data_IF_534212501263
#
_entry.id   IF_534212501263
#
_cell.length_a   1.000
_cell.length_b   1.000
_cell.length_c   1.000
_cell.angle_alpha   90.00
_cell.angle_beta   90.00
_cell.angle_gamma   90.00
#
_symmetry.space_group_name_H-M   'P 1'
#
loop_
_entity.id
_entity.type
_entity.pdbx_description
1 polymer ?
#
# COMPACT_ATOMS: atom_id res chain seq x y z
N UNK A 1 14.70 -1.45 24.80
CA UNK A 1 14.04 -0.03 24.09
C UNK A 1 13.15 0.12 25.75
N UNK A 2 13.32 1.35 26.11
CA UNK A 2 13.07 2.09 27.16
C UNK A 2 11.18 2.02 26.52
N UNK A 3 10.36 1.56 27.89
CA UNK A 3 9.03 1.99 27.03
C UNK A 3 8.75 3.77 27.52
N UNK A 4 8.88 4.89 27.00
CA UNK A 4 8.88 6.06 27.11
C UNK A 4 6.67 6.51 27.44
N UNK A 5 6.90 6.18 28.93
CA UNK A 5 5.76 6.87 29.49
C UNK A 5 5.36 8.17 29.14
N UNK A 6 4.39 8.71 28.55
CA UNK A 6 4.06 10.27 28.93
C UNK A 6 3.35 10.30 29.57
N UNK A 7 3.31 11.82 30.21
CA UNK A 7 2.12 11.90 31.07
C UNK A 7 1.22 13.83 30.00
N UNK A 8 -0.20 12.98 29.74
CA UNK A 8 -0.71 14.25 29.04
C UNK A 8 -1.44 15.05 30.03
N UNK A 9 -1.31 16.55 29.68
CA UNK A 9 -2.23 17.38 30.03
C UNK A 9 -3.02 18.37 28.79
N UNK A 10 -4.38 18.09 29.35
CA UNK A 10 -5.51 18.93 28.53
C UNK A 10 -6.13 19.95 29.35
N UNK A 11 -5.48 21.24 28.70
CA UNK A 11 -5.97 22.53 28.95
C UNK A 11 -7.30 22.83 28.32
N UNK A 12 -7.98 23.75 29.46
CA UNK A 12 -9.36 24.39 28.91
C UNK A 12 -8.41 25.70 29.16
N UNK A 13 -9.17 26.49 27.97
CA UNK A 13 -8.53 28.17 28.37
C UNK A 13 -9.10 29.32 27.82
N UNK A 14 -9.41 30.29 28.51
CA UNK A 14 -10.42 30.86 28.04
C UNK A 14 -10.09 32.45 28.68
N UNK A 15 -10.13 33.36 27.61
CA UNK A 15 -10.43 33.52 26.09
C UNK A 15 -8.97 32.84 25.55
N UNK A 16 -9.64 32.07 24.54
CA UNK A 16 -8.85 30.96 23.86
C UNK A 16 -7.33 31.58 23.38
N UNK A 17 -7.64 32.80 22.53
CA UNK A 17 -6.38 33.57 22.48
C UNK A 17 -6.30 35.26 22.90
N UNK A 18 -4.71 35.64 23.38
CA UNK A 18 -3.93 35.17 23.56
C UNK A 18 -3.21 33.77 24.28
N UNK A 19 -4.08 33.35 24.97
CA UNK A 19 -3.55 32.79 26.01
C UNK A 19 -3.07 31.21 25.75
N UNK A 20 -3.60 30.68 24.45
CA UNK A 20 -3.30 29.25 24.72
C UNK A 20 -1.43 29.64 23.85
N UNK A 21 -1.11 30.59 23.03
CA UNK A 21 -0.04 30.87 22.83
C UNK A 21 1.14 30.85 24.19
N UNK A 22 0.41 32.12 24.63
CA UNK A 22 1.37 32.28 25.99
C UNK A 22 1.42 30.62 26.76
N UNK A 23 0.38 29.95 26.95
CA UNK A 23 0.41 28.83 27.97
C UNK A 23 1.36 27.64 26.84
N UNK A 24 1.30 27.75 25.82
CA UNK A 24 2.31 26.65 24.65
C UNK A 24 3.85 26.81 25.25
N UNK A 25 4.06 28.20 25.16
CA UNK A 25 5.50 28.78 24.98
C UNK A 25 6.39 28.62 26.53
N UNK A 26 5.12 28.95 27.61
CA UNK A 26 5.65 28.57 29.39
C UNK A 26 5.64 26.92 29.01
N UNK A 27 5.35 25.92 29.02
CA UNK A 27 4.65 24.78 29.00
C UNK A 27 6.28 24.20 28.23
N UNK A 28 6.97 24.97 26.61
CA UNK A 28 7.51 24.71 26.78
C UNK A 28 9.15 24.03 26.73
N UNK A 29 9.08 25.67 27.90
CA UNK A 29 10.28 25.89 28.83
C UNK A 29 10.58 24.64 29.81
N UNK A 30 9.02 24.35 30.64
CA UNK A 30 8.87 23.69 31.36
C UNK A 30 9.10 21.91 31.22
N UNK A 31 9.52 21.67 30.09
CA UNK A 31 9.71 20.19 28.98
C UNK A 31 8.83 19.22 28.88
N UNK A 32 7.71 20.44 28.21
CA UNK A 32 6.89 19.92 27.03
C UNK A 32 7.21 19.79 25.92
N UNK A 33 7.20 18.49 25.19
CA UNK A 33 7.52 18.34 23.76
C UNK A 33 6.94 18.63 22.80
N UNK A 34 5.39 18.23 23.01
CA UNK A 34 4.70 17.94 21.89
C UNK A 34 3.15 18.68 22.44
N UNK A 35 2.16 19.41 21.40
CA UNK A 35 1.16 20.51 21.53
C UNK A 35 0.42 19.85 20.79
N UNK A 36 -0.96 19.62 21.06
CA UNK A 36 -2.38 19.60 20.23
C UNK A 36 -3.04 20.39 20.46
N UNK A 37 -3.40 21.90 20.19
CA UNK A 37 -4.57 22.76 20.00
C UNK A 37 -5.83 21.95 19.35
N UNK A 38 -6.96 22.46 20.44
CA UNK A 38 -8.31 22.44 20.11
C UNK A 38 -9.33 23.58 20.30
N UNK A 39 -10.30 23.56 19.60
CA UNK A 39 -11.11 24.33 20.09
C UNK A 39 -11.45 24.97 21.78
N UNK A 40 -11.30 24.33 22.51
CA UNK A 40 -11.38 24.66 23.65
C UNK A 40 -10.11 24.99 23.94
N UNK A 41 -8.80 24.99 23.84
CA UNK A 41 -7.34 25.02 24.50
C UNK A 41 -6.85 23.85 23.65
N UNK A 42 -5.67 23.42 24.75
CA UNK A 42 -4.60 22.66 24.01
C UNK A 42 -4.10 21.58 25.51
N UNK A 43 -3.47 20.46 24.34
CA UNK A 43 -3.44 18.97 24.39
C UNK A 43 -1.97 19.13 24.91
N UNK A 44 -1.09 19.17 26.01
CA UNK A 44 0.32 19.09 26.02
C UNK A 44 0.85 17.59 26.59
N UNK A 45 1.97 17.28 26.00
CA UNK A 45 2.64 16.13 26.42
C UNK A 45 3.90 16.08 26.74
N UNK A 46 4.75 15.67 27.75
CA UNK A 46 5.87 15.58 28.57
C UNK A 46 6.38 13.75 28.96
N UNK A 47 7.33 13.92 29.01
CA UNK A 47 7.92 12.21 29.12
C UNK A 47 7.79 11.89 31.09
N UNK A 48 7.68 10.89 31.23
CA UNK A 48 6.88 10.60 33.07
C UNK A 48 8.32 10.72 33.34
N UNK A 49 9.65 10.64 32.80
CA UNK A 49 10.63 10.50 33.42
C UNK A 49 11.05 12.00 33.99
N UNK A 50 10.48 12.91 32.65
CA UNK A 50 10.70 14.85 33.13
C UNK A 50 10.04 15.40 33.89
N UNK A 51 8.47 14.66 34.06
CA UNK A 51 7.50 15.16 35.03
C UNK A 51 7.95 15.46 36.66
N UNK A 52 7.35 16.30 36.99
CA UNK A 52 7.09 16.26 38.50
C UNK A 52 5.63 16.82 39.01
N UNK A 53 5.37 16.45 39.84
CA UNK A 53 3.48 16.50 40.29
C UNK A 53 4.09 18.35 40.29
N UNK A 54 4.99 19.09 40.24
CA UNK A 54 4.95 20.36 40.65
C UNK A 54 5.28 21.13 39.37
N UNK A 55 5.18 20.64 37.94
CA UNK A 55 5.70 20.73 36.90
C UNK A 55 4.88 22.24 36.02
N UNK A 56 3.59 22.56 36.85
CA UNK A 56 3.20 23.64 36.56
C UNK A 56 3.19 24.60 37.35
N UNK A 57 3.99 24.62 38.55
CA UNK A 57 4.36 25.44 39.57
C UNK A 57 5.12 27.28 38.71
N UNK A 58 5.85 26.94 37.85
CA UNK A 58 6.56 27.63 36.93
C UNK A 58 5.83 28.36 36.60
N UNK A 59 4.55 27.90 35.77
CA UNK A 59 3.65 28.18 34.64
C UNK A 59 2.27 29.35 35.18
N UNK A 60 3.36 30.71 34.74
CA UNK A 60 2.87 32.39 35.11
C UNK A 60 1.44 32.59 35.07
N UNK A 61 1.22 32.02 33.51
CA UNK A 61 -0.27 31.99 32.77
C UNK A 61 -1.35 31.50 33.72
N UNK A 62 -1.16 30.23 34.31
CA UNK A 62 -2.25 30.07 35.34
C UNK A 62 -2.68 30.35 36.44
N UNK A 63 -2.11 31.27 37.14
CA UNK A 63 -2.17 32.30 38.18
C UNK A 63 -2.65 33.61 37.79
N UNK A 64 -2.27 34.01 36.45
CA UNK A 64 -3.04 35.11 36.06
C UNK A 64 -4.35 35.65 36.23
N UNK A 65 -5.07 36.72 36.49
CA UNK A 65 -6.66 36.86 36.36
C UNK A 65 -6.98 37.39 35.43
N UNK A 66 -5.95 37.51 34.39
CA UNK A 66 -7.03 37.52 32.98
C UNK A 66 -7.29 37.01 31.70
N UNK A 67 -7.07 35.10 32.02
CA UNK A 67 -6.99 33.78 31.85
C UNK A 67 -8.01 33.07 32.78
N UNK A 68 -8.71 32.19 32.25
CA UNK A 68 -9.51 30.90 32.92
C UNK A 68 -9.04 29.77 32.29
N UNK A 69 -8.62 29.39 33.22
CA UNK A 69 -7.58 27.89 32.50
C UNK A 69 -7.01 27.04 33.78
N UNK A 70 -8.27 25.44 33.35
CA UNK A 70 -8.36 24.65 33.98
C UNK A 70 -7.79 23.67 33.40
N UNK A 71 -7.13 22.59 34.25
CA UNK A 71 -6.79 21.22 33.24
C UNK A 71 -7.05 19.98 33.91
N UNK A 72 -6.97 19.14 33.21
CA UNK A 72 -6.44 17.78 33.96
C UNK A 72 -6.03 17.19 32.99
N UNK A 73 -4.44 15.93 33.76
CA UNK A 73 -3.93 14.82 33.80
C UNK A 73 -3.90 13.44 33.40
N UNK A 74 -3.65 12.95 33.02
CA UNK A 74 -3.06 11.40 32.55
C UNK A 74 -2.23 10.61 31.86
N UNK A 75 -2.04 9.62 33.14
CA UNK A 75 -0.68 8.74 32.69
C UNK A 75 -0.90 8.12 31.34
N UNK A 76 -0.58 7.81 30.41
CA UNK A 76 -0.61 7.95 28.60
C UNK A 76 0.19 6.58 28.74
N UNK A 77 0.09 5.49 28.88
CA UNK A 77 1.19 4.27 28.47
C UNK A 77 1.19 4.58 26.71
N UNK A 78 2.35 4.53 26.77
CA UNK A 78 2.42 4.22 24.81
C UNK A 78 2.21 3.14 24.33
N UNK A 79 0.96 3.79 23.81
CA UNK A 79 0.56 2.58 22.79
C UNK A 79 1.10 2.25 21.76
N UNK A 80 1.40 0.68 21.42
CA UNK A 80 2.32 0.63 20.60
C UNK A 80 1.21 0.50 19.58
N UNK A 81 1.13 1.65 18.53
CA UNK A 81 0.15 1.69 17.70
C UNK A 81 0.68 0.56 16.70
N UNK A 82 1.84 0.05 16.77
CA UNK A 82 1.96 -0.99 15.62
C UNK A 82 1.60 -2.12 16.17
N UNK A 83 1.90 -3.08 17.54
CA UNK A 83 0.77 -4.17 18.03
C UNK A 83 -0.73 -4.32 17.83
N UNK A 84 -1.43 -2.40 17.74
CA UNK A 84 -2.80 -2.33 17.74
C UNK A 84 -2.90 -2.45 16.20
N UNK A 85 -2.44 -1.67 15.34
CA UNK A 85 -1.86 -2.27 14.02
C UNK A 85 -2.37 -3.63 13.52
N UNK A 86 -1.25 -4.64 14.01
CA UNK A 86 -0.72 -5.46 13.98
C UNK A 86 -2.04 -6.72 14.19
N UNK A 87 -2.52 -6.23 15.27
CA UNK A 87 -4.01 -7.26 15.69
C UNK A 87 -5.39 -7.08 14.91
N UNK A 88 -5.50 -5.86 14.19
CA UNK A 88 -6.16 -5.44 13.07
C UNK A 88 -6.07 -6.43 11.34
N UNK A 89 -4.65 -5.95 11.21
CA UNK A 89 -4.49 -6.43 9.82
C UNK A 89 -4.90 -8.17 9.73
N UNK A 90 -5.25 -8.71 8.93
CA UNK A 90 -5.70 -10.05 8.79
C UNK A 90 -5.09 -10.57 7.68
N UNK A 91 -4.48 -11.68 7.47
CA UNK A 91 -4.34 -12.53 6.21
C UNK A 91 -5.66 -12.96 5.46
N UNK A 92 -5.22 -12.40 4.36
CA UNK A 92 -6.05 -12.70 3.23
C UNK A 92 -6.18 -14.32 2.62
N UNK A 93 -7.27 -14.83 2.19
CA UNK A 93 -7.45 -16.10 1.63
C UNK A 93 -7.89 -16.11 0.30
N UNK A 94 -7.45 -16.66 -0.89
CA UNK A 94 -8.23 -16.34 -2.04
C UNK A 94 -8.19 -17.76 -2.79
N UNK A 95 -8.99 -18.47 -2.52
CA UNK A 95 -9.66 -19.87 -3.14
C UNK A 95 -9.24 -20.99 -2.73
N UNK A 96 -9.23 -20.56 -1.35
CA UNK A 96 -7.90 -21.58 0.28
C UNK A 96 -7.41 -22.37 -0.49
N UNK A 97 -6.54 -21.55 -1.34
CA UNK A 97 -5.23 -22.03 -2.21
C UNK A 97 -3.66 -21.10 -2.17
N UNK A 98 -4.23 -19.71 -1.82
CA UNK A 98 -2.86 -18.75 -1.13
C UNK A 98 -3.59 -17.71 -0.24
N UNK A 99 -2.35 -17.46 0.33
CA UNK A 99 -2.48 -17.30 1.31
C UNK A 99 -1.64 -15.96 1.46
N UNK A 100 -2.27 -14.83 1.85
CA UNK A 100 -0.90 -13.54 2.12
C UNK A 100 -1.14 -12.86 3.12
N UNK A 101 0.42 -12.62 3.84
CA UNK A 101 0.16 -12.70 5.18
C UNK A 101 1.17 -11.49 5.54
N UNK A 102 1.38 -10.83 6.25
CA UNK A 102 2.54 -10.40 7.20
C UNK A 102 3.37 -11.99 7.77
N UNK A 103 4.20 -11.20 8.21
CA UNK A 103 5.57 -12.31 9.20
C UNK A 103 4.93 -12.49 10.22
N UNK A 104 4.14 -11.43 10.89
CA UNK A 104 3.92 -12.14 12.15
C UNK A 104 2.03 -13.01 12.67
N UNK A 105 1.87 -13.37 11.48
CA UNK A 105 0.95 -13.59 11.64
C UNK A 105 1.25 -15.51 11.58
N UNK A 106 0.14 -16.14 11.69
CA UNK A 106 1.04 -17.70 11.61
C UNK A 106 0.58 -18.35 10.51
N UNK A 107 1.78 -19.19 10.02
CA UNK A 107 1.61 -20.03 8.84
C UNK A 107 0.60 -21.06 8.60
N UNK A 108 0.05 -20.42 7.15
CA UNK A 108 -1.47 -21.29 6.55
C UNK A 108 -0.78 -22.73 6.31
N UNK A 109 -2.29 -23.29 6.19
CA UNK A 109 -2.03 -24.51 5.43
C UNK A 109 -2.11 -24.35 3.93
N UNK A 110 -2.04 -23.45 3.10
CA UNK A 110 -2.75 -23.03 1.83
C UNK A 110 -1.41 -23.50 0.93
N UNK A 111 -1.51 -23.85 -0.16
CA UNK A 111 -0.76 -24.59 -1.23
C UNK A 111 0.54 -23.21 -1.58
N UNK A 112 -0.19 -21.67 -1.46
CA UNK A 112 0.72 -21.15 -1.37
C UNK A 112 0.80 -19.76 -0.80
N UNK A 113 1.61 -19.61 -0.01
CA UNK A 113 1.78 -18.53 1.46
C UNK A 113 2.91 -17.46 0.74
N UNK A 114 2.38 -16.31 1.02
CA UNK A 114 2.80 -15.06 0.31
C UNK A 114 3.23 -14.34 1.25
N UNK A 115 4.65 -14.10 1.77
CA UNK A 115 4.55 -13.01 3.32
C UNK A 115 5.09 -11.44 2.88
N UNK A 116 4.13 -10.85 2.66
CA UNK A 116 4.36 -9.85 2.43
C UNK A 116 4.05 -8.57 3.22
N UNK A 117 4.80 -7.54 3.55
CA UNK A 117 5.37 -6.64 4.45
C UNK A 117 4.33 -5.36 4.03
N UNK A 118 3.16 -5.06 5.17
CA UNK A 118 2.22 -4.50 4.62
C UNK A 118 2.60 -2.94 5.11
N UNK A 119 3.34 -2.43 4.15
CA UNK A 119 3.77 -1.14 4.25
C UNK A 119 2.67 0.34 3.23
N UNK A 120 3.56 1.46 3.01
CA UNK A 120 2.70 2.70 2.77
C UNK A 120 2.08 2.35 0.32
N UNK A 121 2.74 1.20 0.33
CA UNK A 121 2.73 0.47 -1.27
C UNK A 121 1.59 -0.08 -1.61
N UNK A 122 1.01 -0.07 -2.21
CA UNK A 122 -0.54 -1.01 -3.24
C UNK A 122 -0.14 -2.92 -3.16
N UNK A 123 -1.04 -3.37 -2.82
CA UNK A 123 -0.71 -4.97 -3.34
C UNK A 123 -1.01 -5.55 -2.06
N UNK A 124 -1.31 -5.30 -0.89
CA UNK A 124 -1.11 -6.11 0.44
C UNK A 124 -2.54 -7.03 0.30
N UNK A 125 -3.38 -7.59 -0.94
CA UNK A 125 -4.26 -8.02 -1.13
C UNK A 125 -5.37 -8.19 -0.60
N UNK A 126 -5.84 -7.24 -0.10
CA UNK A 126 -6.80 -6.58 1.21
C UNK A 126 -8.26 -5.94 -0.13
N UNK A 127 -7.55 -5.06 -1.47
CA UNK A 127 -8.39 -4.77 -1.97
C UNK A 127 -8.40 -5.61 -3.37
N UNK A 128 -9.74 -5.71 -3.54
CA UNK A 128 -10.49 -6.56 -4.11
C UNK A 128 -10.09 -6.70 -6.12
N UNK A 129 -9.65 -5.91 -6.56
CA UNK A 129 -8.47 -5.60 -7.41
C UNK A 129 -7.41 -6.73 -7.54
N UNK A 130 -6.53 -7.18 -6.42
CA UNK A 130 -5.30 -7.98 -6.16
C UNK A 130 -5.90 -9.22 -5.72
N UNK A 131 -6.86 -9.23 -4.83
CA UNK A 131 -7.83 -10.59 -5.01
C UNK A 131 -8.44 -11.36 -6.09
N UNK A 132 -9.16 -10.73 -7.22
CA UNK A 132 -9.30 -10.82 -8.58
C UNK A 132 -8.13 -11.50 -9.40
N UNK A 133 -6.57 -10.36 -8.90
CA UNK A 133 -5.94 -10.73 -9.88
C UNK A 133 -5.36 -12.04 -9.61
N UNK A 134 -5.14 -12.14 -8.24
CA UNK A 134 -4.77 -13.64 -7.44
C UNK A 134 -5.45 -14.80 -8.63
N UNK A 135 -7.21 -14.64 -8.21
CA UNK A 135 -8.24 -15.87 -9.06
C UNK A 135 -7.61 -16.07 -10.29
N UNK A 136 -7.44 -15.37 -11.21
CA UNK A 136 -6.94 -15.24 -12.60
C UNK A 136 -5.70 -16.06 -12.85
N UNK A 137 -4.39 -15.01 -11.82
CA UNK A 137 -3.50 -16.06 -12.29
C UNK A 137 -3.29 -17.32 -11.52
N UNK A 138 -4.39 -18.08 -10.51
CA UNK A 138 -4.43 -19.23 -10.34
C UNK A 138 -5.35 -20.11 -11.41
N UNK A 139 -6.17 -19.22 -12.04
CA UNK A 139 -7.02 -19.95 -13.18
C UNK A 139 -6.04 -20.21 -15.05
N UNK A 140 -5.22 -19.35 -14.72
CA UNK A 140 -4.35 -19.60 -15.96
C UNK A 140 -2.73 -20.24 -16.04
N UNK A 141 -2.11 -20.81 -16.56
CA UNK A 141 -0.45 -21.46 -16.34
C UNK A 141 0.23 -19.96 -16.84
N UNK A 142 1.05 -20.30 -15.86
CA UNK A 142 2.43 -19.93 -15.39
C UNK A 142 3.63 -20.22 -15.75
N UNK A 143 3.66 -21.60 -16.27
CA UNK A 143 4.73 -22.75 -16.02
C UNK A 143 5.94 -22.18 -17.10
N UNK A 144 7.11 -21.90 -16.88
CA UNK A 144 7.90 -21.38 -17.85
C UNK A 144 7.78 -20.33 -18.71
N UNK A 145 6.86 -19.53 -18.15
CA UNK A 145 6.53 -18.07 -18.93
C UNK A 145 7.37 -16.80 -18.13
N UNK A 146 7.16 -16.09 -19.58
CA UNK A 146 7.97 -14.76 -19.23
C UNK A 146 6.58 -13.78 -18.64
N UNK A 147 6.87 -12.95 -17.72
CA UNK A 147 6.06 -12.61 -17.16
C UNK A 147 6.36 -11.10 -17.10
N UNK A 148 5.29 -10.10 -17.09
CA UNK A 148 5.77 -7.88 -16.57
C UNK A 148 4.17 -8.24 -15.30
N UNK A 149 5.04 -8.09 -14.31
CA UNK A 149 3.70 -7.10 -13.16
C UNK A 149 4.05 -5.30 -13.25
N UNK A 150 3.04 -4.99 -13.96
CA UNK A 150 3.37 -3.35 -14.15
C UNK A 150 2.84 -2.65 -13.21
N UNK A 151 3.16 -1.93 -12.68
CA UNK A 151 2.89 -0.76 -11.30
C UNK A 151 2.61 -1.94 -9.66
N UNK A 152 4.00 -2.57 -9.78
CA UNK A 152 4.06 -3.60 -8.82
C UNK A 152 3.72 -3.65 -7.57
N UNK A 153 3.68 -2.39 -7.26
CA UNK A 153 3.97 -2.65 -5.54
C UNK A 153 4.46 -2.76 -4.27
N UNK A 154 3.58 -3.67 -3.90
CA UNK A 154 3.90 -4.96 -3.22
C UNK A 154 4.96 -6.24 -4.15
N UNK A 155 4.55 -6.01 -4.89
CA UNK A 155 5.17 -7.19 -5.70
C UNK A 155 4.94 -8.67 -5.44
N UNK A 156 3.49 -8.64 -4.98
CA UNK A 156 2.37 -9.81 -4.49
C UNK A 156 1.99 -10.45 -5.89
N UNK A 157 1.81 -10.08 -6.89
CA UNK A 157 1.48 -10.71 -8.18
C UNK A 157 3.11 -11.52 -8.97
N UNK A 158 3.92 -10.68 -9.04
CA UNK A 158 5.06 -11.21 -9.31
C UNK A 158 5.70 -12.60 -8.27
N UNK A 159 5.19 -12.37 -7.21
CA UNK A 159 5.69 -12.95 -6.06
C UNK A 159 5.05 -14.49 -6.13
N UNK A 160 3.36 -14.55 -6.39
CA UNK A 160 2.92 -15.67 -7.07
C UNK A 160 2.82 -16.27 -8.17
N UNK A 161 3.15 -15.45 -9.49
CA UNK A 161 3.51 -15.92 -10.44
C UNK A 161 4.56 -17.05 -10.71
N UNK A 162 5.54 -16.09 -10.24
CA UNK A 162 6.80 -17.09 -9.88
C UNK A 162 6.89 -18.25 -8.99
N UNK A 163 6.08 -18.68 -8.02
CA UNK A 163 5.65 -19.38 -7.03
C UNK A 163 4.62 -20.30 -8.05
N UNK A 164 3.59 -20.08 -8.91
CA UNK A 164 2.95 -20.79 -9.50
C UNK A 164 3.76 -21.56 -11.07
N UNK A 165 5.54 -21.21 -10.97
CA UNK A 165 6.17 -21.83 -12.02
C UNK A 165 6.36 -20.24 -13.17
N UNK A 166 6.42 -19.33 -13.17
CA UNK A 166 6.98 -18.44 -14.12
C UNK A 166 8.44 -18.13 -13.63
N UNK A 167 9.25 -18.39 -14.95
CA UNK A 167 10.57 -18.45 -14.82
C UNK A 167 11.69 -16.85 -15.18
N UNK A 168 10.95 -16.00 -15.86
CA UNK A 168 11.21 -14.69 -15.68
C UNK A 168 10.47 -13.72 -15.63
N UNK A 169 10.58 -12.86 -14.98
CA UNK A 169 9.64 -11.94 -14.32
C UNK A 169 10.33 -10.80 -14.08
N UNK A 170 9.91 -9.44 -14.58
CA UNK A 170 10.45 -7.79 -14.47
C UNK A 170 9.10 -7.33 -13.81
N UNK A 171 9.48 -6.91 -12.43
CA UNK A 171 8.29 -6.19 -11.89
C UNK A 171 8.40 -4.54 -11.59
N UNK A 172 7.70 -3.77 -12.26
CA UNK A 172 8.36 -2.48 -12.76
C UNK A 172 7.48 -1.34 -11.59
N UNK A 173 7.62 -0.62 -11.24
CA UNK A 173 6.80 0.53 -10.14
C UNK A 173 7.86 1.98 -10.37
N UNK A 174 6.99 3.59 -10.82
CA UNK A 174 7.55 4.43 -10.61
C UNK A 174 7.52 5.39 -9.34
N UNK A 175 7.32 4.44 -8.46
CA UNK A 175 7.34 5.14 -6.70
C UNK A 175 8.66 3.86 -6.00
N UNK A 176 9.71 4.54 -6.20
CA UNK A 176 10.87 4.46 -5.20
C UNK A 176 10.26 3.98 -4.18
N UNK A 177 9.73 4.24 -3.57
CA UNK A 177 9.15 3.19 -2.12
C UNK A 177 8.59 1.92 -2.40
N UNK A 178 7.72 1.73 -3.43
CA UNK A 178 6.83 0.78 -4.10
C UNK A 178 8.33 -0.55 -4.83
N UNK A 179 9.28 0.57 -5.61
CA UNK A 179 10.42 -0.32 -5.61
C UNK A 179 11.30 -0.67 -4.44
N UNK A 180 11.80 -0.23 -3.35
CA UNK A 180 12.32 -1.41 -2.31
C UNK A 180 11.76 -1.86 -1.96
N UNK A 181 10.19 -1.75 -1.54
CA UNK A 181 9.16 -2.75 -0.69
C UNK A 181 9.17 -4.03 -1.65
N UNK A 182 8.98 -3.66 -3.27
CA UNK A 182 9.02 -4.73 -3.68
C UNK A 182 10.30 -5.85 -3.78
N UNK A 183 11.99 -5.13 -4.04
CA UNK A 183 12.93 -6.17 -3.38
C UNK A 183 12.67 -6.52 -2.15
N UNK A 184 12.36 -6.26 -1.06
CA UNK A 184 12.34 -7.13 0.07
C UNK A 184 11.38 -7.84 0.22
N UNK A 185 10.08 -7.85 0.00
CA UNK A 185 9.08 -8.50 -0.34
C UNK A 185 9.45 -10.13 -1.18
N UNK A 186 10.20 -9.72 -2.47
CA UNK A 186 11.14 -10.77 -3.22
C UNK A 186 11.95 -11.73 -2.52
N UNK A 187 12.69 -10.91 -1.71
CA UNK A 187 13.64 -11.63 -1.10
C UNK A 187 13.25 -12.16 0.50
N UNK A 188 11.90 -12.10 0.79
CA UNK A 188 11.14 -12.87 1.84
C UNK A 188 10.46 -13.77 1.27
N UNK A 189 9.73 -13.94 0.38
CA UNK A 189 9.39 -15.04 -0.46
C UNK A 189 10.35 -15.74 -0.97
N UNK A 190 11.84 -15.98 -0.93
CA UNK A 190 12.45 -16.91 -1.49
C UNK A 190 12.13 -16.50 -3.23
N UNK A 191 11.95 -15.77 -3.61
CA UNK A 191 11.99 -15.72 -5.08
C UNK A 191 13.43 -15.27 -5.65
N UNK A 192 13.31 -15.93 -6.87
CA UNK A 192 14.92 -15.48 -7.37
C UNK A 192 14.98 -15.04 -8.76
N UNK A 193 13.17 -15.02 -9.54
CA UNK A 193 13.59 -15.20 -11.51
C UNK A 193 12.79 -13.26 -11.23
N UNK A 194 12.80 -12.82 -10.42
CA UNK A 194 11.91 -11.37 -10.04
C UNK A 194 13.33 -10.99 -10.30
N UNK A 195 13.12 -9.54 -11.54
CA UNK A 195 14.47 -8.80 -11.32
C UNK A 195 13.49 -6.95 -11.27
N UNK A 196 14.02 -6.37 -10.10
CA UNK A 196 12.61 -5.42 -9.73
C UNK A 196 13.16 -3.91 -10.46
N UNK A 197 12.88 -2.92 -10.91
CA UNK A 197 13.06 -1.59 -11.45
C UNK A 197 12.32 -0.88 -10.81
N UNK A 198 13.00 0.46 -11.03
CA UNK A 198 12.03 1.59 -10.65
C UNK A 198 11.59 2.14 -11.94
N UNK A 199 10.98 2.94 -12.79
CA UNK A 199 10.84 2.94 -13.76
C UNK A 199 9.26 3.21 -13.84
N UNK A 200 9.11 3.17 -15.38
CA UNK A 200 7.94 3.39 -16.37
C UNK A 200 7.62 2.81 -17.53
N UNK A 201 6.65 2.52 -18.45
CA UNK A 201 6.15 1.73 -19.88
C UNK A 201 7.69 2.14 -20.57
N UNK A 202 8.12 3.48 -20.25
CA UNK A 202 9.88 3.16 -21.39
C UNK A 202 10.69 2.27 -21.39
N UNK A 203 10.65 1.14 -20.22
CA UNK A 203 11.55 0.19 -19.61
C UNK A 203 11.53 -0.72 -20.45
N UNK A 204 10.15 -1.01 -21.45
CA UNK A 204 9.79 -1.86 -22.40
C UNK A 204 10.47 -2.25 -23.44
N UNK A 205 10.91 -1.07 -23.75
CA UNK A 205 11.40 -1.44 -24.95
C UNK A 205 12.13 -2.35 -25.46
N UNK A 206 12.16 -3.13 -26.43
CA UNK A 206 12.35 -4.04 -27.15
C UNK A 206 12.43 -5.64 -25.93
N UNK A 207 11.82 -5.22 -25.17
CA UNK A 207 11.08 -6.77 -24.11
C UNK A 207 9.76 -7.42 -24.70
N UNK A 208 9.62 -8.59 -24.44
CA UNK A 208 8.83 -9.45 -24.72
C UNK A 208 8.55 -10.20 -23.78
N UNK A 209 7.20 -10.68 -23.52
CA UNK A 209 6.65 -11.44 -22.67
C UNK A 209 5.22 -12.10 -22.99
N UNK A 210 5.46 -13.22 -22.25
CA UNK A 210 4.11 -14.35 -22.52
C UNK A 210 2.71 -13.82 -21.99
N UNK A 211 3.13 -13.39 -20.14
CA UNK A 211 1.96 -12.40 -19.36
C UNK A 211 2.76 -11.38 -19.03
N UNK A 212 1.62 -9.93 -19.36
CA UNK A 212 2.08 -8.94 -19.13
C UNK A 212 0.91 -8.87 -17.42
N UNK A 213 0.73 -8.11 -16.66
CA UNK A 213 -0.10 -7.73 -15.46
C UNK A 213 0.10 -6.23 -15.14
N UNK A 214 -1.17 -5.59 -14.87
CA UNK A 214 -1.22 -4.33 -14.65
C UNK A 214 -2.72 -4.05 -13.74
N UNK A 215 -2.38 -4.07 -12.82
CA UNK A 215 -3.46 -3.74 -11.73
C UNK A 215 -3.38 -2.11 -10.74
N UNK A 216 -3.26 -1.10 -12.27
CA UNK A 216 -3.06 0.56 -11.77
C UNK A 216 -4.24 0.77 -12.37
N UNK A 217 -3.89 1.91 -12.11
CA UNK A 217 -5.43 3.15 -12.27
C UNK A 217 -5.68 3.08 -13.85
N UNK A 218 -6.70 3.19 -14.79
CA UNK A 218 -7.68 3.45 -15.64
C UNK A 218 -6.97 4.22 -16.67
N UNK A 219 -6.60 5.51 -16.24
CA UNK A 219 -6.01 6.35 -17.31
C UNK A 219 -4.93 6.07 -17.76
N UNK A 220 -3.86 5.27 -16.70
CA UNK A 220 -2.33 5.02 -17.39
C UNK A 220 -2.54 3.75 -18.15
N UNK A 221 -3.54 2.85 -17.60
CA UNK A 221 -4.07 1.39 -18.21
C UNK A 221 -3.99 2.17 -19.89
N UNK A 222 -4.82 3.13 -20.10
CA UNK A 222 -5.54 3.56 -21.67
C UNK A 222 -4.19 3.92 -22.35
N UNK A 223 -3.24 4.68 -21.49
CA UNK A 223 -1.91 5.04 -22.06
C UNK A 223 -0.73 4.20 -22.66
N UNK A 224 -1.03 3.12 -21.99
CA UNK A 224 0.01 2.26 -21.77
C UNK A 224 -0.52 0.86 -22.76
N UNK A 225 -1.83 0.58 -22.96
CA UNK A 225 -1.99 -0.72 -23.68
C UNK A 225 -1.29 -0.84 -25.28
N UNK A 226 -1.24 0.08 -26.08
CA UNK A 226 -0.89 -0.25 -26.65
C UNK A 226 0.97 -0.64 -26.79
N UNK A 227 1.61 -0.41 -26.07
CA UNK A 227 2.73 -0.50 -25.39
C UNK A 227 2.92 -2.23 -25.19
N UNK A 228 1.55 -2.64 -24.23
CA UNK A 228 1.69 -3.67 -23.40
C UNK A 228 1.38 -4.75 -24.89
N UNK A 229 0.85 -4.41 -26.04
CA UNK A 229 0.32 -5.45 -26.77
C UNK A 229 1.41 -5.32 -27.87
N UNK A 230 2.71 -4.66 -27.76
CA UNK A 230 3.73 -4.62 -28.42
C UNK A 230 4.55 -5.58 -27.94
N UNK A 231 4.73 -5.53 -26.52
CA UNK A 231 5.44 -6.71 -26.08
C UNK A 231 4.90 -7.86 -25.28
N UNK A 232 3.58 -8.45 -26.13
CA UNK A 232 3.32 -9.69 -25.98
C UNK A 232 3.89 -10.41 -27.03
N UNK A 233 4.12 -11.92 -26.84
CA UNK A 233 4.26 -12.68 -27.55
C UNK A 233 3.67 -13.07 -28.40
N UNK A 234 3.41 -14.17 -29.27
CA UNK A 234 2.34 -14.56 -30.01
C UNK A 234 1.93 -15.39 -28.48
N UNK A 235 -0.04 -15.66 -28.86
CA UNK A 235 -0.87 -16.49 -27.84
C UNK A 235 -1.05 -16.09 -26.46
N UNK A 236 0.23 -14.23 -25.90
CA UNK A 236 -0.02 -13.61 -25.18
C UNK A 236 -1.03 -13.18 -24.44
N UNK A 237 -1.17 -12.85 -22.53
CA UNK A 237 -2.15 -12.80 -22.32
C UNK A 237 -1.98 -11.31 -21.61
N UNK A 238 -2.69 -10.48 -21.50
CA UNK A 238 -2.89 -9.14 -20.74
C UNK A 238 -3.86 -9.03 -19.51
N UNK A 239 -3.33 -8.76 -18.25
CA UNK A 239 -4.54 -8.92 -17.08
C UNK A 239 -4.41 -7.51 -16.54
N UNK A 240 -5.78 -7.25 -16.58
CA UNK A 240 -5.25 -5.83 -16.33
C UNK A 240 -6.46 -5.87 -15.08
N UNK A 241 -6.21 -4.81 -14.22
CA UNK A 241 -7.32 -4.01 -13.17
C UNK A 241 -6.96 -2.86 -12.55
N UNK A 242 -7.96 -2.35 -11.68
CA UNK A 242 -7.57 -0.85 -10.79
C UNK A 242 -8.43 -0.19 -11.24
N UNK A 243 -9.79 -0.53 -11.93
CA UNK A 243 -10.66 0.72 -11.93
C UNK A 243 -11.89 -0.35 -12.39
N UNK A 244 -12.88 0.26 -12.32
CA UNK A 244 -14.71 0.18 -12.08
C UNK A 244 -15.79 -0.53 -13.59
N UNK A 245 -16.42 -1.40 -13.16
CA UNK A 245 -17.29 -2.08 -13.86
C UNK A 245 -17.77 -1.18 -15.18
N UNK A 246 -17.81 0.14 -14.68
CA UNK A 246 -18.47 1.13 -15.81
C UNK A 246 -16.98 1.78 -16.96
N UNK A 247 -16.03 1.06 -16.75
CA UNK A 247 -14.66 1.71 -17.76
C UNK A 247 -14.69 0.44 -18.34
N UNK A 248 -15.43 -0.82 -18.23
CA UNK A 248 -15.31 -1.92 -19.08
C UNK A 248 -14.72 -1.31 -21.00
N UNK A 249 -16.26 -0.63 -21.01
CA UNK A 249 -16.24 -0.26 -22.19
C UNK A 249 -15.30 0.56 -22.76
N UNK A 250 -14.98 1.07 -22.27
CA UNK A 250 -13.58 2.16 -22.64
C UNK A 250 -12.12 1.44 -22.70
N UNK A 251 -12.22 0.56 -21.76
CA UNK A 251 -10.62 -0.33 -21.79
C UNK A 251 -10.84 -1.29 -23.27
N UNK A 252 -11.90 -2.11 -23.15
CA UNK A 252 -12.08 -3.23 -24.24
C UNK A 252 -12.00 -2.77 -25.65
N UNK A 253 -12.55 -1.14 -25.82
CA UNK A 253 -12.18 -0.50 -27.23
C UNK A 253 -10.73 -0.06 -27.08
N UNK A 254 -10.19 0.02 -26.42
CA UNK A 254 -8.48 0.54 -26.81
C UNK A 254 -7.89 -0.64 -26.83
N UNK A 255 -8.22 -1.78 -26.05
CA UNK A 255 -7.53 -3.04 -26.14
C UNK A 255 -7.80 -3.27 -27.45
N UNK A 256 -8.97 -3.47 -28.28
CA UNK A 256 -9.72 -3.87 -29.61
C UNK A 256 -8.99 -3.32 -30.90
N UNK A 257 -8.68 -2.17 -30.81
CA UNK A 257 -7.59 -1.27 -31.35
C UNK A 257 -6.04 -2.23 -31.75
N UNK A 258 -5.77 -2.48 -30.51
CA UNK A 258 -4.29 -3.41 -30.73
C UNK A 258 -4.30 -4.71 -30.61
N UNK A 259 -5.32 -5.48 -31.43
CA UNK A 259 -5.60 -6.75 -31.64
C UNK A 259 -5.86 -7.61 -29.76
N UNK A 260 -6.00 -6.83 -29.06
CA UNK A 260 -6.44 -7.76 -28.09
C UNK A 260 -7.92 -8.36 -27.34
N UNK A 261 -8.09 -9.95 -27.43
CA UNK A 261 -9.57 -9.92 -27.42
C UNK A 261 -9.71 -10.19 -25.97
N UNK A 262 -10.87 -9.86 -25.59
CA UNK A 262 -11.72 -10.20 -24.17
C UNK A 262 -11.98 -11.70 -24.01
N UNK A 263 -10.51 -12.16 -22.87
CA UNK A 263 -11.42 -13.74 -22.79
C UNK A 263 -12.16 -13.75 -21.26
N UNK A 264 -11.76 -13.56 -20.36
CA UNK A 264 -12.27 -13.80 -19.00
C UNK A 264 -12.37 -12.35 -18.23
N UNK A 265 -13.45 -12.40 -17.43
CA UNK A 265 -13.87 -11.19 -16.33
C UNK A 265 -13.81 -11.42 -15.16
N UNK A 266 -13.59 -10.88 -14.39
CA UNK A 266 -13.88 -11.18 -12.93
C UNK A 266 -14.67 -10.22 -12.16
N UNK A 267 -15.23 -9.58 -11.07
CA UNK A 267 -15.89 -8.93 -10.66
C UNK A 267 -16.48 -9.25 -9.81
N UNK A 268 -15.97 -7.84 -8.35
CA UNK A 268 -16.15 -7.69 -6.94
C UNK A 268 -16.35 -6.44 -6.36
N UNK A 269 -17.38 -6.43 -6.10
CA UNK A 269 -17.63 -5.16 -5.72
C UNK A 269 -17.85 -3.68 -6.13
N UNK A 270 -18.14 -4.12 -7.32
CA UNK A 270 -18.16 -3.21 -9.05
C UNK A 270 -16.51 -2.93 -9.11
N UNK A 271 -15.55 -3.46 -8.73
CA UNK A 271 -13.81 -3.67 -9.33
C UNK A 271 -13.78 -4.88 -10.57
N UNK A 272 -13.54 -4.63 -11.16
CA UNK A 272 -12.84 -5.72 -12.34
C UNK A 272 -11.71 -5.78 -12.47
N UNK A 273 -11.39 -7.15 -12.70
CA UNK A 273 -10.15 -8.04 -13.70
C UNK A 273 -10.59 -8.94 -14.44
N UNK A 274 -9.97 -8.55 -15.71
CA UNK A 274 -10.16 -8.63 -17.11
C UNK A 274 -8.79 -9.24 -17.35
N UNK A 275 -8.86 -10.61 -18.30
CA UNK A 275 -7.83 -11.05 -18.97
C UNK A 275 -7.96 -10.91 -20.97
N UNK A 276 -6.95 -10.66 -21.62
CA UNK A 276 -7.17 -10.56 -22.53
C UNK A 276 -5.88 -11.51 -23.24
N UNK A 277 -6.49 -11.75 -24.88
CA UNK A 277 -5.16 -12.59 -25.37
C UNK A 277 -5.26 -12.05 -26.62
N UNK A 278 -4.02 -11.82 -27.04
CA UNK A 278 -3.18 -11.58 -28.07
C UNK A 278 -4.20 -11.77 -29.31
N UNK A 279 -4.63 -11.60 -30.32
CA UNK A 279 -4.50 -12.16 -31.36
C UNK A 279 -3.56 -12.14 -32.28
N UNK A 280 -3.26 -13.34 -33.48
CA UNK A 280 -2.16 -13.55 -34.37
C UNK A 280 -2.35 -11.46 -35.26
N UNK A 281 -1.20 -10.70 -35.22
CA UNK A 281 -1.57 -9.68 -35.83
C UNK A 281 -0.43 -9.98 -37.11
N UNK A 282 -0.75 -9.67 -37.96
CA UNK A 282 0.09 -9.89 -39.13
C UNK A 282 1.57 -8.55 -38.11
N UNK A 283 1.95 -9.21 -37.82
CA UNK A 283 3.43 -8.03 -37.89
C UNK A 283 4.58 -7.87 -38.95
N UNK A 284 4.05 -7.85 -40.26
CA UNK A 284 4.74 -7.21 -41.67
C UNK A 284 4.35 -6.10 -41.99
N UNK A 285 3.77 -4.95 -41.03
CA UNK A 285 3.37 -3.71 -41.70
C UNK A 285 4.22 -2.96 -40.38
N UNK A 286 5.34 -2.77 -40.48
CA UNK A 286 5.81 -1.15 -40.69
C UNK A 286 7.60 -0.99 -40.94
#
# INVERSE_FOLDING_TARGET
MSNTIYIGYDFKVKPLQPATEILIAELGYAGFESFVESETGVTAYIQKEEWSAFILDDIHILNSNEFEISYEFNEIEQTNWNEEWEKNFNPIIVDDLVTVRALFHHKPNTKYDLIIEPKMSFGTGHHETTHMMIQHILKNDFKGKSVLDMGCGTCVLAILAEKVGATNLDAIDIDNWCYLNSLENVERNDCHNISVYQGDVALLKNKNYDIIIANINRNILLADIATYALCLNENGLLFLSGFYEEDISIIESECTKHALQLNSKIERNKWVALVFNILLSDKTQK
#
